data_IF_051544840416
#
_entry.id   IF_051544840416
#
_cell.length_a   1.000
_cell.length_b   1.000
_cell.length_c   1.000
_cell.angle_alpha   90.00
_cell.angle_beta   90.00
_cell.angle_gamma   90.00
#
_symmetry.space_group_name_H-M   'P 1'
#
loop_
_entity.id
_entity.type
_entity.pdbx_description
1 polymer ?
#
# COMPACT_ATOMS: atom_id res chain seq x y z
N UNK A 1 -1.78 -26.91 -48.42
CA UNK A 1 -1.77 -26.28 -47.54
C UNK A 1 -2.22 -25.72 -46.30
N UNK A 2 -2.64 -26.87 -44.72
CA UNK A 2 -3.54 -25.57 -44.14
C UNK A 2 -3.01 -24.15 -43.63
N UNK A 3 -3.83 -23.37 -43.73
CA UNK A 3 -3.85 -22.00 -43.29
C UNK A 3 -3.03 -21.92 -41.83
N UNK A 4 -1.79 -21.14 -41.51
CA UNK A 4 -1.58 -20.82 -40.29
C UNK A 4 -2.35 -20.19 -39.70
N UNK A 5 -3.70 -20.57 -39.08
CA UNK A 5 -4.68 -19.21 -38.37
C UNK A 5 -3.36 -18.65 -36.92
N UNK A 6 -3.83 -17.25 -36.96
CA UNK A 6 -3.75 -16.55 -36.45
C UNK A 6 -4.38 -17.03 -34.92
N UNK A 7 -3.87 -18.24 -34.05
CA UNK A 7 -4.68 -17.73 -32.83
C UNK A 7 -4.38 -16.71 -32.25
N UNK A 8 -5.15 -15.93 -32.17
CA UNK A 8 -5.71 -15.42 -30.84
C UNK A 8 -6.02 -15.92 -29.64
N UNK A 9 -4.05 -15.63 -28.78
CA UNK A 9 -4.76 -15.83 -26.95
C UNK A 9 -5.69 -15.35 -26.68
N UNK A 10 -6.70 -15.56 -26.03
CA UNK A 10 -7.59 -14.77 -24.80
C UNK A 10 -6.53 -14.22 -23.51
N UNK A 11 -6.41 -13.12 -23.93
CA UNK A 11 -5.75 -12.33 -22.27
C UNK A 11 -6.74 -12.42 -21.27
N UNK A 12 -6.19 -14.11 -20.70
CA UNK A 12 -7.27 -14.23 -19.39
C UNK A 12 -6.46 -14.06 -18.30
N UNK A 13 -6.98 -13.07 -16.92
CA UNK A 13 -6.44 -12.92 -15.68
C UNK A 13 -6.19 -14.72 -14.76
N UNK A 14 -5.06 -15.12 -14.57
CA UNK A 14 -4.99 -15.91 -13.70
C UNK A 14 -4.56 -15.65 -12.43
N UNK A 15 -4.54 -14.58 -11.83
CA UNK A 15 -4.60 -13.53 -10.87
C UNK A 15 -4.48 -12.69 -10.70
N UNK A 16 -5.35 -12.02 -9.84
CA UNK A 16 -5.10 -10.50 -9.57
C UNK A 16 -3.86 -10.23 -8.44
N UNK A 17 -2.69 -8.83 -8.38
CA UNK A 17 -1.82 -8.56 -7.73
C UNK A 17 -2.67 -7.09 -6.65
N UNK A 18 -2.65 -6.68 -5.72
CA UNK A 18 -3.24 -5.68 -4.54
C UNK A 18 -2.36 -4.69 -4.46
N UNK A 19 -1.76 -3.90 -4.60
CA UNK A 19 -0.51 -3.39 -4.05
C UNK A 19 -1.48 -1.82 -3.14
N UNK A 20 -0.60 -1.44 -2.05
CA UNK A 20 -0.72 -0.19 -1.65
C UNK A 20 0.38 1.13 -1.37
N UNK A 21 -0.08 2.50 -1.78
CA UNK A 21 1.08 2.99 -1.07
C UNK A 21 0.30 3.87 -0.02
N UNK A 22 1.00 4.63 0.89
CA UNK A 22 0.42 5.16 1.87
C UNK A 22 1.70 6.55 2.12
N UNK A 23 1.13 7.34 3.32
CA UNK A 23 1.73 8.65 3.68
C UNK A 23 2.76 9.12 3.90
N UNK A 24 3.31 8.07 4.33
CA UNK A 24 4.56 7.87 5.26
C UNK A 24 6.11 7.32 4.25
N UNK A 25 5.12 6.88 3.07
CA UNK A 25 6.43 6.48 2.25
C UNK A 25 5.44 6.46 0.53
N UNK A 26 5.53 7.94 0.32
CA UNK A 26 4.65 8.13 -0.98
C UNK A 26 5.58 7.82 -1.94
N UNK A 27 4.13 6.87 -3.25
CA UNK A 27 5.08 6.73 -4.00
C UNK A 27 5.39 5.38 -4.20
N UNK A 28 5.72 4.68 -2.89
CA UNK A 28 6.26 3.30 -3.26
C UNK A 28 5.43 2.34 -2.87
N UNK A 29 5.33 1.29 -3.46
CA UNK A 29 4.27 0.45 -3.71
C UNK A 29 4.68 -0.94 -3.27
N UNK A 30 3.44 -0.93 -2.37
CA UNK A 30 3.85 -2.46 -1.67
C UNK A 30 2.73 -3.62 -1.52
N UNK A 31 3.35 -5.07 -1.91
CA UNK A 31 1.79 -5.75 -2.37
C UNK A 31 1.57 -6.10 -1.06
N UNK A 32 0.06 -5.75 -1.13
CA UNK A 32 -0.87 -6.19 0.02
C UNK A 32 -0.99 -7.92 -0.04
N UNK A 33 -1.60 -8.07 -1.51
CA UNK A 33 -2.07 -9.72 -1.25
C UNK A 33 -2.14 -10.01 -2.68
N UNK A 34 -1.93 -11.23 -3.08
CA UNK A 34 -2.55 -12.06 -3.81
C UNK A 34 -3.88 -12.79 -4.47
N UNK A 35 -4.88 -12.37 -5.40
CA UNK A 35 -6.06 -12.50 -5.10
C UNK A 35 -6.23 -13.74 -6.30
N UNK A 36 -7.26 -14.38 -6.16
CA UNK A 36 -7.94 -15.40 -6.87
C UNK A 36 -8.97 -14.18 -8.11
N UNK A 37 -8.73 -15.23 -9.66
CA UNK A 37 -9.49 -14.09 -10.44
C UNK A 37 -11.37 -13.77 -9.93
N UNK A 38 -11.68 -14.91 -9.37
CA UNK A 38 -13.39 -14.31 -8.68
C UNK A 38 -13.31 -13.42 -7.77
N UNK A 39 -12.32 -13.34 -7.09
CA UNK A 39 -12.52 -12.27 -5.59
C UNK A 39 -12.53 -10.93 -6.35
N UNK A 40 -13.62 -10.31 -5.12
CA UNK A 40 -14.29 -9.00 -5.75
C UNK A 40 -13.66 -8.04 -4.44
N UNK A 41 -13.18 -8.72 -3.29
CA UNK A 41 -12.88 -7.94 -2.41
C UNK A 41 -11.82 -9.03 -1.58
N UNK A 42 -10.85 -8.16 -0.73
CA UNK A 42 -9.95 -8.22 0.12
C UNK A 42 -9.60 -7.88 1.62
N UNK A 43 -9.20 -8.14 1.97
CA UNK A 43 -8.77 -7.41 3.76
C UNK A 43 -7.48 -7.62 4.19
N UNK A 44 -6.63 -6.22 3.82
CA UNK A 44 -5.77 -5.79 4.40
C UNK A 44 -5.36 -4.89 5.71
N UNK A 45 -4.50 -5.41 6.96
CA UNK A 45 -4.09 -5.08 8.23
C UNK A 45 -3.12 -3.94 7.92
N UNK A 46 -3.76 -2.58 7.83
CA UNK A 46 -3.33 -1.67 7.83
C UNK A 46 -2.67 -0.75 9.09
N UNK A 47 -1.29 0.28 9.18
CA UNK A 47 -1.23 0.86 10.24
C UNK A 47 -2.01 2.17 10.82
N UNK A 48 -2.32 2.53 11.53
CA UNK A 48 -3.22 3.12 11.83
C UNK A 48 -3.03 4.85 12.09
N UNK A 49 -3.48 5.65 11.88
CA UNK A 49 -3.11 7.10 11.49
C UNK A 49 -2.43 7.53 10.36
N UNK A 50 -2.99 6.74 9.17
CA UNK A 50 -2.02 6.90 7.76
C UNK A 50 -3.08 7.09 6.55
N UNK A 51 -2.89 7.89 5.45
CA UNK A 51 -3.64 7.55 4.28
C UNK A 51 -3.11 6.62 2.72
N UNK A 52 -4.47 5.79 2.46
CA UNK A 52 -3.71 4.91 1.79
C UNK A 52 -4.56 4.88 0.15
N UNK A 53 -3.68 4.36 -1.24
CA UNK A 53 -4.27 4.65 -2.43
C UNK A 53 -3.86 2.78 -2.39
N UNK A 54 -4.82 2.43 -3.06
CA UNK A 54 -4.63 0.90 -3.79
C UNK A 54 -4.48 0.80 -4.77
N UNK A 55 -3.92 -0.17 -5.39
CA UNK A 55 -4.02 -0.48 -7.14
C UNK A 55 -3.88 -1.77 -7.36
N UNK A 56 -4.41 -2.51 -8.48
CA UNK A 56 -4.65 -3.97 -8.85
C UNK A 56 -4.01 -3.98 -10.10
N UNK A 57 -3.36 -5.26 -10.34
CA UNK A 57 -2.25 -5.65 -11.70
C UNK A 57 -3.24 -7.48 -11.77
N UNK A 58 -3.31 -7.01 -13.07
CA UNK A 58 -3.91 -8.25 -13.86
C UNK A 58 -2.56 -9.59 -14.06
N UNK A 59 -2.26 -10.85 -13.76
CA UNK A 59 -1.44 -11.66 -13.69
C UNK A 59 -1.71 -12.46 -14.47
N UNK A 60 -1.59 -12.91 -16.00
CA UNK A 60 -2.02 -13.63 -16.92
C UNK A 60 -0.55 -14.75 -17.43
N UNK A 61 -0.76 -15.54 -18.26
CA UNK A 61 0.24 -16.45 -18.86
C UNK A 61 1.85 -15.86 -18.75
N UNK A 62 1.73 -14.95 -19.18
CA UNK A 62 2.67 -14.07 -20.69
C UNK A 62 3.53 -13.08 -19.12
N UNK A 63 2.86 -13.01 -18.29
CA UNK A 63 3.46 -11.98 -16.78
C UNK A 63 2.38 -10.73 -16.63
N UNK A 64 2.34 -9.72 -15.89
CA UNK A 64 1.92 -8.83 -14.96
C UNK A 64 1.86 -7.49 -16.23
N UNK A 65 0.28 -7.74 -15.77
CA UNK A 65 -0.09 -6.13 -16.49
C UNK A 65 -0.28 -4.74 -16.06
N UNK A 66 -0.38 -3.36 -16.73
CA UNK A 66 -0.12 -2.15 -15.80
C UNK A 66 -1.03 -2.59 -14.89
N UNK A 67 -0.67 -1.67 -14.23
CA UNK A 67 -1.68 -1.16 -12.67
C UNK A 67 -2.98 -0.91 -13.63
N UNK A 68 -4.25 -0.78 -12.28
CA UNK A 68 -5.34 -0.09 -12.55
C UNK A 68 -4.94 1.07 -11.83
N UNK A 69 -5.76 2.39 -12.31
CA UNK A 69 -5.55 3.70 -11.37
C UNK A 69 -5.65 3.26 -9.92
N UNK A 70 -4.86 4.40 -9.41
CA UNK A 70 -4.90 4.07 -7.82
C UNK A 70 -6.03 4.41 -7.20
N UNK A 71 -6.66 4.16 -5.74
CA UNK A 71 -7.79 4.61 -5.26
C UNK A 71 -7.98 6.33 -5.32
N UNK A 72 -8.70 7.02 -5.89
CA UNK A 72 -9.16 8.19 -5.45
C UNK A 72 -10.33 8.97 -4.91
N UNK A 73 -10.53 8.90 -3.64
CA UNK A 73 -9.65 9.91 -2.63
C UNK A 73 -9.18 8.99 -2.09
N UNK A 74 -7.70 9.28 -1.63
CA UNK A 74 -7.05 8.13 -0.79
C UNK A 74 -7.90 7.91 0.47
N UNK A 75 -7.73 6.55 1.27
CA UNK A 75 -8.68 6.04 2.58
C UNK A 75 -7.94 6.40 3.65
N UNK A 76 -8.37 7.33 4.61
CA UNK A 76 -7.67 7.13 5.74
C UNK A 76 -8.14 6.23 6.62
N UNK A 77 -6.89 5.73 7.63
CA UNK A 77 -7.22 4.64 8.25
C UNK A 77 -7.61 5.55 9.60
N UNK A 78 -8.34 4.57 10.73
CA UNK A 78 -8.82 5.61 11.82
C UNK A 78 -7.97 5.59 12.82
N UNK A 79 -7.92 6.94 13.61
CA UNK A 79 -6.59 7.08 15.12
C UNK A 79 -6.74 6.04 15.85
N UNK A 80 -5.14 5.90 16.26
CA UNK A 80 -5.37 5.17 16.93
C UNK A 80 -4.37 5.48 18.19
N UNK A 81 -4.33 4.90 19.33
CA UNK A 81 -3.21 5.29 20.67
C UNK A 81 -2.00 4.76 20.05
N UNK A 82 -0.65 5.74 20.26
CA UNK A 82 0.60 5.78 19.95
C UNK A 82 1.25 4.26 20.44
N UNK A 83 1.35 2.81 20.19
CA UNK A 83 1.62 1.62 20.75
C UNK A 83 3.15 1.98 21.45
N UNK A 84 3.92 3.20 20.80
CA UNK A 84 5.46 3.58 21.86
C UNK A 84 5.35 4.81 22.52
N UNK A 85 6.10 5.14 23.66
CA UNK A 85 6.05 6.58 24.31
C UNK A 85 7.30 6.85 23.18
N UNK A 86 7.35 8.39 23.52
CA UNK A 86 9.01 8.73 22.90
C UNK A 86 9.81 8.72 23.14
N UNK A 87 10.63 8.77 22.35
CA UNK A 87 12.30 8.06 22.15
C UNK A 87 13.29 9.92 22.94
N UNK A 88 14.42 9.20 22.63
CA UNK A 88 15.45 10.11 23.36
C UNK A 88 14.76 11.37 24.51
N UNK A 89 14.60 10.96 25.53
CA UNK A 89 13.95 12.25 25.82
C UNK A 89 15.26 12.65 26.74
N UNK A 90 15.56 14.02 26.67
CA UNK A 90 16.28 15.04 27.34
C UNK A 90 15.78 16.24 27.67
N UNK A 91 16.86 16.71 28.97
CA UNK A 91 16.53 17.94 29.39
C UNK A 91 17.35 19.02 28.69
N UNK A 92 16.94 20.12 28.45
CA UNK A 92 17.70 20.73 28.17
C UNK A 92 18.26 22.11 29.62
N UNK A 93 19.20 22.08 29.72
CA UNK A 93 19.36 23.53 31.21
C UNK A 93 19.55 24.75 30.52
N UNK A 94 19.31 25.65 30.14
CA UNK A 94 19.40 26.34 29.06
C UNK A 94 19.19 27.81 30.38
N UNK A 95 18.31 27.55 30.91
CA UNK A 95 17.39 28.97 31.47
C UNK A 95 17.18 28.87 33.12
N UNK A 96 17.35 29.68 34.41
CA UNK A 96 17.28 29.40 35.32
C UNK A 96 15.63 29.53 35.48
N UNK A 97 15.30 28.67 36.51
CA UNK A 97 14.07 28.42 36.78
C UNK A 97 12.90 27.80 36.10
N UNK A 98 14.17 27.31 34.65
CA UNK A 98 12.51 26.23 33.56
C UNK A 98 13.39 25.13 33.73
N UNK A 99 12.67 24.29 33.20
CA UNK A 99 12.93 23.23 32.83
C UNK A 99 12.56 22.97 31.53
N UNK A 100 13.05 22.26 30.37
CA UNK A 100 12.64 22.26 29.26
C UNK A 100 13.33 20.47 29.20
N UNK A 101 12.13 20.41 28.58
CA UNK A 101 12.00 18.71 27.99
C UNK A 101 12.11 18.13 26.49
N UNK A 102 13.01 17.51 25.76
CA UNK A 102 12.62 17.46 24.43
C UNK A 102 12.57 15.98 24.41
N UNK A 103 12.25 16.10 22.89
CA UNK A 103 11.98 14.35 22.78
C UNK A 103 11.78 13.93 21.26
N UNK A 104 11.79 13.29 20.28
CA UNK A 104 11.47 12.41 19.42
C UNK A 104 10.18 11.46 19.30
#
# INVERSE_FOLDING_TARGET
MPGSGVQCLAIRALRFIEEYSNSHEPGQWVQASTLDTAARQSSIRLLPCASYRFRVHAVNVHGTGDPSLPTIPACRTESQRPFRNPANVTTVGDKTHYLVIEWE
#
